data_IF_461299473139
#
_entry.id   IF_461299473139
#
_cell.length_a   1.000
_cell.length_b   1.000
_cell.length_c   1.000
_cell.angle_alpha   90.00
_cell.angle_beta   90.00
_cell.angle_gamma   90.00
#
_symmetry.space_group_name_H-M   'P 1'
#
loop_
_entity.id
_entity.type
_entity.pdbx_description
1 polymer ?
#
# COMPACT_ATOMS: atom_id res chain seq x y z
N UNK A 1 17.38 -41.58 66.92
CA UNK A 1 16.26 -41.31 66.08
C UNK A 1 16.34 -40.07 66.03
N UNK A 2 17.07 -39.41 64.87
CA UNK A 2 16.29 -37.60 65.24
C UNK A 2 16.09 -37.14 63.49
N UNK A 3 14.25 -37.32 63.67
CA UNK A 3 13.52 -36.84 62.47
C UNK A 3 13.94 -35.43 62.24
N UNK A 4 14.65 -35.36 61.08
CA UNK A 4 14.71 -34.08 59.88
C UNK A 4 13.41 -33.77 58.99
N UNK A 5 12.83 -31.92 58.99
CA UNK A 5 11.43 -32.39 58.20
C UNK A 5 11.44 -31.75 56.81
N UNK A 6 11.14 -32.21 56.14
CA UNK A 6 11.31 -32.43 54.43
C UNK A 6 11.45 -30.76 53.72
N UNK A 7 12.30 -30.36 52.94
CA UNK A 7 12.54 -28.85 52.73
C UNK A 7 10.92 -28.45 51.34
N UNK A 8 10.17 -27.71 51.81
CA UNK A 8 9.02 -27.31 51.32
C UNK A 8 9.66 -26.03 50.20
N UNK A 9 9.53 -26.16 48.69
CA UNK A 9 10.23 -24.99 48.19
C UNK A 9 8.89 -24.26 47.53
N UNK A 10 8.90 -23.52 47.81
CA UNK A 10 7.32 -22.58 47.35
C UNK A 10 7.44 -22.53 45.83
N UNK A 11 5.98 -23.06 46.09
CA UNK A 11 5.43 -23.19 44.52
C UNK A 11 4.69 -21.33 44.24
N UNK A 12 5.40 -21.12 43.02
CA UNK A 12 5.21 -19.46 42.91
C UNK A 12 3.82 -20.12 41.79
N UNK A 13 2.93 -20.28 41.61
CA UNK A 13 1.86 -20.55 40.77
C UNK A 13 1.55 -19.04 39.96
N UNK A 14 2.13 -18.55 39.57
CA UNK A 14 2.60 -16.99 38.57
C UNK A 14 1.25 -17.58 37.44
N UNK A 15 0.02 -17.35 37.37
CA UNK A 15 -0.90 -16.83 35.93
C UNK A 15 -0.74 -15.81 36.13
N UNK A 16 0.54 -15.13 35.58
CA UNK A 16 0.29 -14.03 35.16
C UNK A 16 -0.65 -13.96 33.46
N UNK A 17 -1.11 -13.49 33.50
CA UNK A 17 -1.95 -13.68 32.03
C UNK A 17 -1.11 -12.82 31.00
N UNK A 18 -0.47 -13.64 30.03
CA UNK A 18 -0.34 -12.75 28.74
C UNK A 18 -1.16 -11.85 28.17
N UNK A 19 -0.83 -10.37 28.50
CA UNK A 19 -1.13 -9.52 27.94
C UNK A 19 -0.74 -9.58 26.44
N UNK A 20 -1.57 -10.01 25.58
CA UNK A 20 -1.19 -9.82 23.76
C UNK A 20 -0.81 -8.81 23.87
N UNK A 21 0.28 -8.04 23.33
CA UNK A 21 0.43 -6.74 23.26
C UNK A 21 0.17 -6.12 21.88
N UNK A 22 -1.39 -5.78 21.68
CA UNK A 22 -1.49 -4.79 20.18
C UNK A 22 -0.32 -4.46 19.46
N UNK A 23 -0.20 -4.72 18.05
CA UNK A 23 1.14 -4.09 17.83
C UNK A 23 0.58 -2.88 17.84
N UNK A 24 1.87 -1.79 17.92
CA UNK A 24 1.61 -0.42 17.87
C UNK A 24 0.87 -0.08 17.05
N UNK A 25 -0.24 1.08 16.71
CA UNK A 25 -0.80 1.54 15.63
C UNK A 25 0.03 2.27 14.88
N UNK A 26 0.30 2.24 13.64
CA UNK A 26 1.30 3.03 12.96
C UNK A 26 1.01 4.66 13.10
N UNK A 27 1.97 5.59 13.86
CA UNK A 27 1.65 6.84 14.21
C UNK A 27 1.46 7.69 12.84
N UNK A 28 0.13 8.15 13.21
CA UNK A 28 -0.32 9.46 12.18
C UNK A 28 0.84 9.80 11.55
N UNK A 29 0.54 9.97 9.81
CA UNK A 29 1.75 10.27 9.17
C UNK A 29 1.43 11.75 9.90
N UNK A 30 2.49 12.73 10.29
CA UNK A 30 2.77 13.62 10.52
C UNK A 30 2.89 14.51 9.10
N UNK A 31 2.54 15.90 9.15
CA UNK A 31 3.07 16.90 8.17
C UNK A 31 4.48 17.13 8.23
N UNK A 32 5.31 16.88 9.07
CA UNK A 32 6.84 16.64 9.19
C UNK A 32 7.26 15.70 8.00
N UNK A 33 6.79 14.43 8.62
CA UNK A 33 6.96 13.29 7.28
C UNK A 33 6.47 13.68 6.02
N UNK A 34 5.52 14.42 5.31
CA UNK A 34 5.31 14.89 4.33
C UNK A 34 6.14 16.16 3.58
N UNK A 35 6.94 16.51 4.01
CA UNK A 35 7.59 17.48 4.16
C UNK A 35 9.45 17.22 3.56
N UNK A 36 9.82 16.01 4.08
CA UNK A 36 10.70 15.55 3.21
C UNK A 36 10.39 15.25 2.01
N UNK A 37 9.03 15.01 1.17
CA UNK A 37 9.15 14.81 -0.06
C UNK A 37 9.49 16.00 -0.97
N UNK A 38 10.42 15.80 -1.53
CA UNK A 38 10.63 16.94 -2.76
C UNK A 38 9.76 17.20 -3.43
N UNK A 39 9.33 18.27 -3.99
CA UNK A 39 8.29 18.39 -5.06
C UNK A 39 8.16 17.56 -6.33
N UNK A 40 9.43 17.87 -7.01
CA UNK A 40 10.16 16.80 -8.25
C UNK A 40 9.78 15.07 -7.64
N UNK A 41 9.69 14.65 -5.70
CA UNK A 41 9.24 13.22 -6.13
C UNK A 41 8.06 12.71 -6.10
N UNK A 42 7.29 13.76 -6.27
CA UNK A 42 5.77 13.69 -6.22
C UNK A 42 5.49 13.34 -7.86
N UNK A 43 6.31 13.56 -9.00
CA UNK A 43 6.04 13.65 -10.29
C UNK A 43 6.60 12.82 -11.14
N UNK A 44 5.55 11.89 -11.95
CA UNK A 44 6.15 10.77 -12.92
C UNK A 44 7.25 11.55 -13.73
N UNK A 45 8.29 10.76 -14.31
CA UNK A 45 9.41 11.39 -14.93
C UNK A 45 8.42 11.80 -16.55
N UNK A 46 8.58 13.14 -16.97
CA UNK A 46 8.48 13.55 -17.56
C UNK A 46 8.43 13.29 -19.20
N UNK A 47 9.33 12.15 -19.55
CA UNK A 47 9.29 11.10 -20.67
C UNK A 47 8.42 10.23 -20.87
N UNK A 48 8.46 9.61 -20.05
CA UNK A 48 7.00 8.58 -19.22
C UNK A 48 5.64 9.30 -19.54
N UNK A 49 5.28 10.75 -19.12
CA UNK A 49 3.85 11.17 -19.49
C UNK A 49 3.92 11.86 -21.19
N UNK A 50 5.58 12.17 -21.77
CA UNK A 50 5.30 12.89 -22.79
C UNK A 50 4.62 11.64 -23.80
N UNK A 51 5.48 10.54 -23.74
CA UNK A 51 5.75 9.21 -24.46
C UNK A 51 4.26 8.83 -24.54
N UNK A 52 3.39 8.91 -22.92
CA UNK A 52 1.75 8.40 -23.32
C UNK A 52 1.00 9.04 -24.10
N UNK A 53 1.24 10.87 -23.37
CA UNK A 53 0.30 11.81 -24.31
C UNK A 53 0.45 12.02 -26.04
N UNK A 54 1.77 11.34 -26.10
CA UNK A 54 2.18 10.87 -27.74
C UNK A 54 1.30 10.02 -28.67
N UNK A 55 1.32 8.94 -27.71
CA UNK A 55 0.14 7.46 -28.09
C UNK A 55 -1.09 7.88 -28.19
N UNK A 56 -1.29 9.21 -27.64
CA UNK A 56 -2.90 9.94 -27.42
C UNK A 56 -3.18 10.23 -28.35
N UNK A 57 -2.20 11.05 -29.63
CA UNK A 57 -2.56 11.78 -30.93
C UNK A 57 -1.45 11.15 -32.20
N UNK A 58 -1.71 11.92 -33.18
CA UNK A 58 -1.26 11.79 -34.25
C UNK A 58 0.24 12.09 -34.54
N UNK A 59 0.65 11.07 -35.12
CA UNK A 59 2.84 10.99 -35.34
C UNK A 59 2.98 12.05 -35.97
N UNK A 60 2.62 13.24 -36.47
CA UNK A 60 2.81 14.37 -36.92
C UNK A 60 2.83 15.46 -35.86
N UNK A 61 1.58 15.39 -35.10
CA UNK A 61 1.36 16.43 -33.80
C UNK A 61 2.54 16.95 -32.78
N UNK A 62 3.15 17.79 -32.64
CA UNK A 62 4.08 18.58 -31.83
C UNK A 62 2.77 18.38 -30.09
N UNK A 63 3.42 17.99 -28.94
CA UNK A 63 2.74 18.14 -27.67
C UNK A 63 3.78 19.46 -27.13
N UNK A 64 3.67 20.65 -26.54
CA UNK A 64 4.09 21.52 -26.14
C UNK A 64 4.30 21.58 -24.86
N UNK A 65 5.62 22.53 -24.25
CA UNK A 65 6.40 22.10 -22.85
C UNK A 65 5.27 21.78 -21.83
N UNK A 66 4.42 23.26 -21.93
CA UNK A 66 3.41 23.49 -20.90
C UNK A 66 2.48 22.31 -20.92
N UNK A 67 2.04 21.99 -21.73
CA UNK A 67 0.65 20.68 -21.60
C UNK A 67 1.57 19.65 -21.34
N UNK A 68 2.83 19.25 -21.50
CA UNK A 68 3.03 18.19 -20.37
C UNK A 68 3.34 18.51 -19.04
N UNK A 69 4.01 19.58 -18.84
CA UNK A 69 4.08 20.02 -16.95
C UNK A 69 2.75 19.75 -16.66
N UNK A 70 1.63 19.97 -16.87
CA UNK A 70 0.42 20.52 -16.87
C UNK A 70 -0.43 19.33 -16.67
N UNK A 71 -0.11 18.25 -17.55
CA UNK A 71 -1.08 16.75 -17.55
C UNK A 71 0.33 15.99 -16.51
N UNK A 72 1.55 16.33 -16.16
CA UNK A 72 2.37 15.55 -15.13
C UNK A 72 1.66 15.81 -13.91
N UNK A 73 1.11 17.31 -13.54
CA UNK A 73 0.60 17.53 -12.21
C UNK A 73 -0.73 16.59 -12.38
N UNK A 74 -1.25 16.97 -12.88
CA UNK A 74 -2.88 16.45 -13.33
C UNK A 74 -2.46 15.03 -12.96
N UNK A 75 -1.86 14.22 -13.11
CA UNK A 75 -1.57 12.61 -13.11
C UNK A 75 -1.10 12.89 -11.40
N UNK A 76 -0.58 13.52 -10.91
CA UNK A 76 -0.05 13.16 -9.51
C UNK A 76 -1.02 13.43 -8.76
N UNK A 77 -2.08 14.64 -9.25
CA UNK A 77 -3.42 14.66 -8.16
C UNK A 77 -4.38 13.56 -8.52
N UNK A 78 -4.31 13.24 -9.92
CA UNK A 78 -4.84 12.09 -10.49
C UNK A 78 -4.94 10.63 -9.61
N UNK A 79 -3.79 10.56 -8.93
CA UNK A 79 -3.04 9.14 -7.99
C UNK A 79 -3.42 9.79 -6.98
N UNK A 80 -3.28 11.15 -5.74
CA UNK A 80 -3.89 11.56 -5.06
C UNK A 80 -5.40 11.57 -4.57
N UNK A 81 -6.12 11.53 -5.49
CA UNK A 81 -7.10 11.59 -5.76
C UNK A 81 -8.23 10.37 -5.54
N UNK A 82 -7.89 9.48 -6.35
CA UNK A 82 -8.09 7.87 -6.47
C UNK A 82 -7.76 7.31 -5.45
N UNK A 83 -6.06 7.77 -4.38
CA UNK A 83 -5.77 6.93 -3.22
C UNK A 83 -7.03 7.50 -2.46
N UNK A 84 -7.21 8.89 -2.00
CA UNK A 84 -8.05 9.20 -1.06
C UNK A 84 -9.65 8.79 -0.80
N UNK A 85 -10.17 8.55 -1.76
CA UNK A 85 -11.17 7.71 -2.00
C UNK A 85 -11.53 6.23 -1.81
N UNK A 86 -10.15 5.74 -1.81
CA UNK A 86 -9.85 4.05 -1.66
C UNK A 86 -9.57 4.47 0.01
N UNK A 87 -8.93 5.00 0.40
CA UNK A 87 -8.43 5.05 1.76
C UNK A 87 -9.49 5.58 2.52
N UNK A 88 -10.17 5.97 2.16
CA UNK A 88 -11.90 6.50 2.93
C UNK A 88 -12.42 4.85 3.28
N UNK A 89 -13.01 4.35 1.49
CA UNK A 89 -13.18 3.20 1.80
C UNK A 89 -12.61 2.22 2.84
N UNK A 90 -11.07 2.13 2.40
CA UNK A 90 -10.61 1.01 3.52
C UNK A 90 -10.53 1.47 4.92
N UNK A 91 -10.57 2.49 5.38
CA UNK A 91 -11.12 3.13 7.10
C UNK A 91 -12.34 3.17 7.04
N UNK A 92 -13.30 3.14 6.20
CA UNK A 92 -14.66 2.38 6.65
C UNK A 92 -15.00 0.98 6.79
N UNK A 93 -14.00 0.11 6.71
CA UNK A 93 -14.65 -0.93 6.89
C UNK A 93 -13.02 -1.44 8.00
N UNK A 94 -12.56 -0.40 8.61
CA UNK A 94 -11.54 -0.53 9.67
C UNK A 94 -10.47 -1.41 9.55
N UNK A 95 -10.09 -1.73 7.99
CA UNK A 95 -8.63 -1.86 7.57
C UNK A 95 -7.74 -1.19 7.32
N UNK A 96 -6.83 -1.29 7.28
CA UNK A 96 -5.32 -0.04 7.79
C UNK A 96 -4.37 -0.40 6.28
N UNK A 97 -4.90 -1.45 5.62
CA UNK A 97 -4.32 -1.50 4.25
C UNK A 97 -5.15 -1.47 3.15
N UNK A 98 -5.20 -0.51 1.81
CA UNK A 98 -5.46 -0.74 1.00
C UNK A 98 -5.36 -1.90 -0.08
N UNK A 99 -6.33 -2.16 -0.26
CA UNK A 99 -6.50 -3.32 -0.98
C UNK A 99 -6.98 -3.25 -3.13
N UNK A 100 -6.85 -4.13 -4.07
CA UNK A 100 -7.28 -3.61 -5.04
C UNK A 100 -8.63 -3.43 -5.48
N UNK A 101 -9.41 -4.27 -4.17
CA UNK A 101 -10.80 -3.97 -4.47
C UNK A 101 -11.15 -2.32 -3.94
N UNK A 102 -10.38 -1.49 -3.44
CA UNK A 102 -10.83 -0.08 -2.61
C UNK A 102 -10.59 0.48 -4.21
N UNK A 103 -9.50 0.45 -4.63
CA UNK A 103 -9.15 0.94 -5.78
C UNK A 103 -10.03 0.73 -6.84
N UNK A 104 -10.72 -0.06 -6.88
CA UNK A 104 -12.18 -0.82 -7.90
C UNK A 104 -13.21 0.11 -7.67
N UNK A 105 -13.10 0.13 -6.20
CA UNK A 105 -14.41 0.92 -5.84
C UNK A 105 -14.78 2.18 -5.78
N UNK A 106 -13.04 2.85 -5.88
CA UNK A 106 -12.69 4.39 -5.95
C UNK A 106 -13.01 4.70 -7.66
N UNK A 107 -12.70 4.12 -8.17
CA UNK A 107 -12.72 4.40 -9.29
C UNK A 107 -14.27 4.38 -10.00
N UNK A 108 -15.09 3.25 -9.68
CA UNK A 108 -16.60 3.17 -9.96
C UNK A 108 -17.52 4.65 -8.97
N UNK A 109 -16.71 4.87 -8.41
CA UNK A 109 -18.20 6.09 -7.07
C UNK A 109 -17.09 7.13 -7.69
N UNK A 110 -16.25 7.55 -8.34
CA UNK A 110 -15.54 8.92 -9.02
C UNK A 110 -16.14 8.99 -10.68
N UNK A 111 -16.47 8.24 -10.98
CA UNK A 111 -17.24 8.11 -12.73
C UNK A 111 -16.85 7.74 -13.95
N UNK A 112 -15.03 6.62 -12.74
CA UNK A 112 -14.38 5.74 -14.08
C UNK A 112 -14.75 4.50 -14.38
N UNK A 113 -16.24 4.07 -14.54
CA UNK A 113 -16.19 2.83 -14.52
C UNK A 113 -15.91 1.68 -15.84
N UNK A 114 -15.11 2.87 -16.86
CA UNK A 114 -14.78 1.83 -17.96
C UNK A 114 -13.07 2.04 -17.57
N UNK A 115 -12.77 2.21 -16.60
CA UNK A 115 -11.58 2.11 -16.18
C UNK A 115 -11.10 0.77 -15.39
N UNK A 116 -12.65 1.01 -14.79
CA UNK A 116 -12.81 -0.04 -13.33
C UNK A 116 -12.44 -1.49 -14.03
N UNK A 117 -13.73 -1.58 -15.14
CA UNK A 117 -13.63 -2.38 -15.76
C UNK A 117 -12.41 -3.06 -16.10
N UNK A 118 -11.95 -2.67 -16.78
CA UNK A 118 -9.89 -2.93 -17.12
C UNK A 118 -9.56 -3.58 -16.10
N UNK A 119 -9.35 -2.78 -14.82
CA UNK A 119 -8.79 -3.16 -13.71
C UNK A 119 -9.43 -4.02 -13.08
N UNK A 120 -10.14 -4.30 -12.87
CA UNK A 120 -10.58 -5.81 -12.33
C UNK A 120 -9.99 -7.16 -13.15
N UNK A 121 -10.46 -6.90 -14.18
CA UNK A 121 -9.28 -8.03 -15.34
C UNK A 121 -7.68 -7.77 -15.11
N UNK A 122 -7.22 -7.02 -14.86
CA UNK A 122 -5.65 -6.93 -14.52
C UNK A 122 -5.30 -7.66 -12.91
N UNK A 123 -6.07 -6.96 -11.95
CA UNK A 123 -6.12 -7.78 -10.87
C UNK A 123 -6.34 -8.77 -10.61
N UNK A 124 -7.16 -9.83 -11.34
CA UNK A 124 -7.37 -11.17 -11.58
C UNK A 124 -6.28 -11.63 -11.47
N UNK A 125 -5.60 -10.82 -13.30
CA UNK A 125 -4.19 -11.58 -13.67
C UNK A 125 -2.72 -11.65 -12.52
N UNK A 126 -2.87 -10.54 -11.75
CA UNK A 126 -1.90 -10.27 -10.52
C UNK A 126 -1.96 -11.32 -9.83
N UNK A 127 -3.36 -11.74 -9.26
CA UNK A 127 -3.34 -12.55 -7.85
C UNK A 127 -2.72 -13.72 -9.14
N UNK A 128 -3.29 -14.13 -10.06
CA UNK A 128 -2.94 -15.37 -10.68
C UNK A 128 -1.62 -15.70 -10.61
N UNK A 129 -0.68 -14.46 -11.28
CA UNK A 129 0.83 -14.40 -10.95
C UNK A 129 1.72 -14.75 -9.80
N UNK A 130 1.21 -13.79 -8.55
CA UNK A 130 1.44 -13.80 -7.52
C UNK A 130 1.50 -15.40 -6.97
N UNK A 131 0.58 -16.22 -7.20
CA UNK A 131 0.30 -17.32 -6.91
C UNK A 131 1.08 -18.75 -7.76
N UNK A 132 1.74 -17.92 -9.00
CA UNK A 132 3.16 -19.00 -9.67
C UNK A 132 4.35 -18.80 -9.45
N UNK A 133 4.94 -17.71 -7.88
CA UNK A 133 5.85 -17.45 -7.65
C UNK A 133 5.83 -18.09 -6.08
N UNK A 134 6.61 -19.14 -6.33
CA UNK A 134 6.95 -20.11 -4.88
C UNK A 134 7.53 -19.58 -4.39
N UNK A 135 7.76 -19.13 -2.73
CA UNK A 135 8.60 -18.15 -2.38
C UNK A 135 10.27 -18.22 -2.45
N UNK A 136 10.62 -16.82 -2.38
CA UNK A 136 12.17 -16.38 -2.17
C UNK A 136 11.92 -16.47 -0.84
N UNK A 137 11.71 -17.67 0.23
CA UNK A 137 12.40 -17.57 1.49
C UNK A 137 11.92 -18.96 1.99
N UNK A 138 13.26 -19.37 1.89
CA UNK A 138 13.91 -20.82 3.23
C UNK A 138 14.56 -21.03 2.44
N UNK A 139 16.25 -20.53 1.81
CA UNK A 139 17.47 -21.31 2.49
C UNK A 139 18.56 -20.38 2.69
N UNK A 140 19.09 -19.55 4.12
CA UNK A 140 20.28 -19.74 4.77
C UNK A 140 20.32 -20.30 6.08
N UNK A 141 20.01 -21.94 6.47
CA UNK A 141 21.11 -23.18 7.01
C UNK A 141 22.38 -22.59 7.41
N UNK A 142 22.57 -23.08 8.26
CA UNK A 142 23.68 -22.93 8.74
C UNK A 142 25.02 -23.31 8.17
N UNK A 143 26.08 -23.26 8.35
CA UNK A 143 27.40 -23.58 8.04
C UNK A 143 28.46 -22.88 8.81
#
# INVERSE_FOLDING_TARGET
MSEFPPNIAPQNDGSEGAQVQEPPEPAPITEQDIGEYREQDRFLPIANVARIMKSSVPPTAKIAKEAKECVQECVSEFISFITSEAAEKCAMEKRKTIGGEDILYAMINLGFENYAQTLKIHLAKLRQNSSQRPGEAADHGDA
#
